data_IF_752420918906
#
_entry.id   IF_752420918906
#
_cell.length_a   1.000
_cell.length_b   1.000
_cell.length_c   1.000
_cell.angle_alpha   90.00
_cell.angle_beta   90.00
_cell.angle_gamma   90.00
#
_symmetry.space_group_name_H-M   'P 1'
#
loop_
_entity.id
_entity.type
_entity.pdbx_description
1 polymer ?
#
# COMPACT_ATOMS: atom_id res chain seq x y z
N UNK A 1 29.21 46.20 -13.47
CA UNK A 1 28.43 46.27 -12.11
C UNK A 1 26.79 45.50 -11.86
N UNK A 2 26.58 45.14 -13.17
CA UNK A 2 25.30 44.16 -12.68
C UNK A 2 25.85 42.58 -12.48
N UNK A 3 27.17 42.31 -12.63
CA UNK A 3 27.59 40.82 -12.05
C UNK A 3 26.76 40.19 -10.56
N UNK A 4 27.56 42.02 -9.31
CA UNK A 4 26.80 41.38 -8.26
C UNK A 4 25.76 41.01 -7.71
N UNK A 5 24.59 41.67 -8.73
CA UNK A 5 23.28 41.39 -8.76
C UNK A 5 22.87 39.93 -9.32
N UNK A 6 23.75 39.38 -10.33
CA UNK A 6 23.90 37.83 -10.98
C UNK A 6 24.57 36.56 -9.52
N UNK A 7 25.47 37.29 -9.22
CA UNK A 7 26.09 36.16 -7.71
C UNK A 7 25.44 36.36 -6.88
N UNK A 8 24.48 37.16 -6.51
CA UNK A 8 23.24 37.35 -5.56
C UNK A 8 22.21 36.50 -5.48
N UNK A 9 21.59 36.54 -6.38
CA UNK A 9 20.53 35.59 -7.18
C UNK A 9 20.40 34.37 -7.59
N UNK A 10 22.00 33.82 -7.90
CA UNK A 10 22.42 32.29 -8.21
C UNK A 10 22.30 32.07 -6.81
N UNK A 11 23.14 32.55 -5.59
CA UNK A 11 23.50 32.11 -4.39
C UNK A 11 22.39 31.72 -3.79
N UNK A 12 20.98 32.81 -4.07
CA UNK A 12 19.81 31.82 -3.15
C UNK A 12 19.06 30.84 -3.88
N UNK A 13 19.32 31.01 -5.46
CA UNK A 13 18.88 30.13 -6.32
C UNK A 13 19.68 28.42 -5.63
N UNK A 14 20.70 28.81 -5.70
CA UNK A 14 21.58 27.53 -5.25
C UNK A 14 21.51 26.63 -3.98
N UNK A 15 20.99 27.78 -3.06
CA UNK A 15 20.89 27.74 -2.01
C UNK A 15 19.46 26.86 -1.79
N UNK A 16 18.56 27.56 -2.40
CA UNK A 16 16.89 26.80 -2.61
C UNK A 16 16.91 25.67 -3.22
N UNK A 17 17.87 25.27 -4.55
CA UNK A 17 18.41 24.05 -5.06
C UNK A 17 18.66 23.00 -4.07
N UNK A 18 19.49 23.21 -3.23
CA UNK A 18 20.41 22.25 -2.74
C UNK A 18 19.47 22.10 -1.17
N UNK A 19 18.32 23.15 -0.33
CA UNK A 19 17.60 22.44 0.20
C UNK A 19 16.42 21.79 0.05
N UNK A 20 16.18 21.67 -1.46
CA UNK A 20 15.03 20.73 -2.05
C UNK A 20 15.19 19.71 -2.10
N UNK A 21 16.63 19.33 -2.83
CA UNK A 21 17.59 18.26 -3.02
C UNK A 21 17.55 17.66 -1.62
N UNK A 22 17.98 18.02 -0.77
CA UNK A 22 17.97 17.71 1.09
C UNK A 22 16.73 16.64 0.85
N UNK A 23 15.69 17.61 1.18
CA UNK A 23 14.16 17.39 1.39
C UNK A 23 13.68 16.16 0.66
N UNK A 24 14.30 16.30 -0.94
CA UNK A 24 13.68 15.16 -1.90
C UNK A 24 14.52 14.05 -1.30
N UNK A 25 15.86 14.24 -0.98
CA UNK A 25 17.05 12.94 -0.55
C UNK A 25 15.99 12.42 0.91
N UNK A 26 16.05 13.30 1.41
CA UNK A 26 15.12 12.58 3.25
C UNK A 26 14.20 11.83 2.61
N UNK A 27 13.04 12.53 1.81
CA UNK A 27 12.00 11.37 1.37
C UNK A 27 11.73 10.64 0.66
N UNK A 28 13.14 10.27 -0.03
CA UNK A 28 13.10 8.87 -0.51
C UNK A 28 13.72 8.12 0.24
N UNK A 29 15.15 8.00 1.15
CA UNK A 29 15.87 7.25 2.13
C UNK A 29 14.74 7.07 3.49
N UNK A 30 13.75 7.70 3.62
CA UNK A 30 12.68 7.32 4.73
C UNK A 30 11.73 6.79 4.04
N UNK A 31 11.91 6.29 2.45
CA UNK A 31 10.93 5.15 2.05
C UNK A 31 11.59 4.05 1.88
N UNK A 32 12.88 3.95 2.06
CA UNK A 32 13.65 2.32 2.20
C UNK A 32 13.15 1.47 3.51
N UNK A 33 11.84 1.53 3.79
CA UNK A 33 10.87 0.98 4.71
C UNK A 33 9.95 0.65 3.42
N UNK A 34 9.69 -0.87 3.20
CA UNK A 34 8.93 -0.93 1.98
C UNK A 34 7.39 -0.75 2.48
N UNK A 35 7.12 0.67 1.86
CA UNK A 35 5.78 0.90 1.70
C UNK A 35 5.01 0.18 0.68
N UNK A 36 4.39 -0.70 1.35
CA UNK A 36 3.47 -1.87 0.53
C UNK A 36 2.52 -0.67 -0.32
N UNK A 37 2.29 -0.47 -1.15
CA UNK A 37 0.99 0.37 -1.69
C UNK A 37 1.23 2.14 -2.24
N UNK A 38 0.36 2.52 -3.02
CA UNK A 38 0.96 3.66 -3.36
C UNK A 38 0.00 4.57 -2.60
N UNK A 39 -0.05 6.11 -2.91
CA UNK A 39 -1.00 6.86 -2.30
C UNK A 39 -1.99 7.40 -3.22
N UNK A 40 -2.64 6.71 -2.73
CA UNK A 40 -3.95 7.60 -3.37
C UNK A 40 -3.65 8.91 -3.42
N UNK A 41 -3.94 9.95 -4.86
CA UNK A 41 -4.33 11.05 -5.09
C UNK A 41 -4.79 11.66 -3.78
N UNK A 42 -3.49 12.77 -3.51
CA UNK A 42 -4.35 13.90 -2.76
C UNK A 42 -5.31 14.71 -2.91
N UNK A 43 -6.02 15.00 -4.60
CA UNK A 43 -7.48 15.15 -4.98
C UNK A 43 -8.33 14.70 -4.38
N UNK A 44 -8.39 13.72 -3.55
CA UNK A 44 -9.68 13.21 -2.84
C UNK A 44 -9.74 13.08 -1.57
N UNK A 45 -9.49 13.96 -0.93
CA UNK A 45 -9.67 14.48 0.60
C UNK A 45 -10.60 14.90 0.96
N UNK A 46 -11.35 14.67 0.03
CA UNK A 46 -13.32 15.21 -0.23
C UNK A 46 -14.22 14.50 -0.12
N UNK A 47 -14.15 13.05 0.06
CA UNK A 47 -15.05 12.16 -0.37
C UNK A 47 -15.07 10.96 0.92
N UNK A 48 -16.36 11.36 2.26
CA UNK A 48 -17.43 11.02 2.76
C UNK A 48 -16.44 10.17 3.84
N UNK A 49 -16.73 9.68 4.90
CA UNK A 49 -16.08 9.35 5.81
C UNK A 49 -16.78 7.47 6.05
N UNK A 50 -16.17 6.62 5.10
CA UNK A 50 -16.48 5.52 5.04
C UNK A 50 -15.55 5.24 6.25
N UNK A 51 -16.01 4.39 7.48
CA UNK A 51 -15.05 4.07 8.08
C UNK A 51 -14.80 2.79 7.86
N UNK A 52 -13.60 2.75 6.68
CA UNK A 52 -13.12 1.33 6.52
C UNK A 52 -13.19 0.24 8.27
N UNK A 53 -14.01 -0.47 7.91
CA UNK A 53 -14.12 -1.44 9.10
C UNK A 53 -12.80 -2.55 8.36
N UNK A 54 -11.61 -2.65 9.19
CA UNK A 54 -10.94 -3.28 9.00
C UNK A 54 -11.25 -5.02 9.20
N UNK A 55 -10.99 -5.07 8.26
CA UNK A 55 -11.50 -6.64 7.96
C UNK A 55 -10.97 -7.21 9.54
N UNK A 56 -11.67 -8.39 9.74
CA UNK A 56 -10.83 -9.34 11.66
C UNK A 56 -9.75 -9.99 11.20
N UNK A 57 -9.15 -10.32 9.76
CA UNK A 57 -7.77 -10.99 10.09
C UNK A 57 -6.77 -9.97 10.00
N UNK A 58 -7.23 -8.78 9.82
CA UNK A 58 -6.25 -7.50 10.02
C UNK A 58 -6.20 -6.99 11.09
N UNK A 59 -6.55 -7.78 12.31
CA UNK A 59 -6.59 -7.53 13.70
C UNK A 59 -5.48 -8.34 14.52
N UNK A 60 -4.54 -8.21 15.41
CA UNK A 60 -3.61 -9.04 16.55
C UNK A 60 -4.52 -9.74 17.48
N UNK A 61 -3.33 -10.67 18.14
CA UNK A 61 -4.91 -11.14 19.32
C UNK A 61 -5.11 -10.57 19.86
N UNK A 62 -4.16 -9.09 20.46
CA UNK A 62 -4.57 -8.18 21.38
C UNK A 62 -5.23 -6.34 20.44
N UNK A 63 -6.24 -7.10 19.10
CA UNK A 63 -7.35 -6.26 18.34
C UNK A 63 -6.47 -5.17 17.75
N UNK A 64 -5.10 -4.88 17.95
CA UNK A 64 -4.25 -4.05 17.26
C UNK A 64 -4.57 -3.74 15.62
N UNK A 65 -4.86 -3.22 14.98
CA UNK A 65 -5.06 -3.17 13.23
C UNK A 65 -3.33 -3.64 12.76
N UNK A 66 -3.31 -4.54 11.96
CA UNK A 66 -2.27 -5.54 11.60
C UNK A 66 -2.30 -5.02 9.54
N UNK A 67 -0.92 -4.87 8.96
CA UNK A 67 -1.30 -4.08 8.04
C UNK A 67 -1.17 -5.60 6.24
N UNK A 68 -1.02 -6.90 7.40
CA UNK A 68 -0.91 -8.07 6.60
C UNK A 68 -1.79 -8.70 7.54
N UNK A 69 -2.46 -10.13 6.86
CA UNK A 69 -3.38 -10.98 7.46
C UNK A 69 -2.29 -12.32 7.82
N UNK A 70 -2.53 -12.66 8.80
CA UNK A 70 -1.74 -13.75 10.07
C UNK A 70 -1.50 -15.09 9.04
N UNK A 71 -0.51 -15.13 8.53
CA UNK A 71 -0.49 -16.58 7.38
C UNK A 71 -0.11 -17.75 8.25
N UNK A 72 -1.05 -18.58 8.72
CA UNK A 72 -1.00 -19.89 9.16
C UNK A 72 -0.38 -20.80 8.23
N UNK A 73 0.90 -21.17 8.03
CA UNK A 73 1.21 -22.23 7.54
C UNK A 73 1.13 -23.81 7.58
N UNK A 74 0.40 -24.13 6.74
CA UNK A 74 -0.22 -25.49 7.50
C UNK A 74 -0.05 -26.65 6.27
N UNK A 75 0.89 -27.90 7.24
CA UNK A 75 1.63 -28.88 6.14
C UNK A 75 0.63 -29.78 6.08
N UNK A 76 -0.10 -29.45 4.53
CA UNK A 76 -1.44 -30.55 3.90
C UNK A 76 -0.63 -31.29 2.36
N UNK A 77 -1.30 -32.32 2.35
CA UNK A 77 -0.57 -32.92 0.79
C UNK A 77 -1.34 -32.11 -0.18
N UNK A 78 -0.65 -31.83 -1.53
CA UNK A 78 -0.88 -31.35 -2.74
C UNK A 78 -2.38 -31.98 -2.92
N UNK A 79 -2.84 -32.90 -2.76
CA UNK A 79 -3.94 -33.58 -2.79
C UNK A 79 -5.18 -32.89 -2.16
N UNK A 80 -4.73 -32.78 -0.95
CA UNK A 80 -5.83 -32.49 0.65
C UNK A 80 -6.15 -31.08 0.33
N UNK A 81 -4.38 -30.14 -0.22
CA UNK A 81 -5.10 -29.00 -0.85
C UNK A 81 -5.97 -28.49 -1.31
N UNK A 82 -6.25 -29.15 -2.55
CA UNK A 82 -6.71 -29.10 -3.93
C UNK A 82 -7.80 -29.37 -3.65
N UNK A 83 -8.52 -30.11 -2.64
CA UNK A 83 -9.88 -30.71 -2.28
C UNK A 83 -10.05 -29.37 -1.89
N UNK A 84 -9.25 -28.68 -0.50
CA UNK A 84 -9.68 -27.66 0.48
C UNK A 84 -10.03 -26.66 -0.69
N UNK A 85 -9.17 -26.26 -1.76
CA UNK A 85 -9.57 -25.01 -2.69
C UNK A 85 -10.63 -25.45 -3.63
N UNK A 86 -10.94 -26.34 -3.97
CA UNK A 86 -12.46 -26.91 -4.70
C UNK A 86 -13.54 -26.37 -3.67
N UNK A 87 -13.26 -27.10 -2.18
CA UNK A 87 -14.29 -26.97 -1.14
C UNK A 87 -14.74 -25.76 -1.09
N UNK A 88 -13.72 -24.99 -1.09
CA UNK A 88 -13.86 -22.95 -1.08
C UNK A 88 -14.70 -22.20 -2.00
N UNK A 89 -14.16 -22.57 -3.04
CA UNK A 89 -14.20 -22.46 -4.52
C UNK A 89 -16.40 -22.41 -4.64
N UNK A 90 -16.64 -23.94 -4.36
CA UNK A 90 -17.79 -24.16 -4.17
C UNK A 90 -18.89 -23.66 -3.32
N UNK A 91 -18.44 -23.28 -2.15
CA UNK A 91 -19.02 -22.65 -0.73
C UNK A 91 -19.22 -20.93 -1.03
N UNK A 92 -18.70 -20.24 -2.08
CA UNK A 92 -18.01 -19.14 -2.46
C UNK A 92 -19.40 -18.17 -2.42
N UNK A 93 -19.84 -17.53 -1.70
CA UNK A 93 -21.24 -16.69 -1.68
C UNK A 93 -21.15 -15.99 -3.26
N UNK A 94 -21.93 -16.34 -4.30
CA UNK A 94 -21.73 -15.71 -5.72
C UNK A 94 -21.56 -16.96 -6.96
N UNK A 95 -21.31 -17.93 -6.41
CA UNK A 95 -21.41 -18.91 -8.20
C UNK A 95 -22.57 -19.34 -8.06
N UNK A 96 -23.51 -18.59 -8.92
CA UNK A 96 -25.02 -19.14 -9.16
C UNK A 96 -24.64 -19.41 -10.69
N UNK A 97 -24.12 -20.62 -10.68
CA UNK A 97 -24.94 -21.57 -11.74
C UNK A 97 -24.38 -21.33 -13.00
N UNK A 98 -23.14 -22.14 -13.64
CA UNK A 98 -22.60 -21.99 -14.55
C UNK A 98 -23.44 -23.65 -14.79
N UNK A 99 -24.43 -23.39 -15.76
CA UNK A 99 -25.00 -24.91 -16.23
C UNK A 99 -23.81 -25.93 -16.88
N UNK A 100 -23.58 -27.24 -16.53
CA UNK A 100 -23.11 -27.91 -16.88
C UNK A 100 -23.80 -28.35 -18.32
N UNK A 101 -23.02 -28.50 -19.23
CA UNK A 101 -23.49 -28.59 -20.87
C UNK A 101 -22.76 -30.10 -21.05
N UNK A 102 -23.49 -31.23 -21.34
CA UNK A 102 -23.21 -32.17 -21.74
C UNK A 102 -22.77 -32.19 -23.20
#
# INVERSE_FOLDING_TARGET
MLHLLYLVVFTILAFLAIANMIRSLLTISSMDTPRRYPPSSPYMASATGYRTVPHPELLDDAGNPINEPLLVMRSMSVEDAREQLDALYKSSPGNSSEPQED
#
